data_IF_178640440122
#
_entry.id   IF_178640440122
#
_cell.length_a   1.000
_cell.length_b   1.000
_cell.length_c   1.000
_cell.angle_alpha   90.00
_cell.angle_beta   90.00
_cell.angle_gamma   90.00
#
_symmetry.space_group_name_H-M   'P 1'
#
loop_
_entity.id
_entity.type
_entity.pdbx_description
1 polymer ?
#
# COMPACT_ATOMS: atom_id res chain seq x y z
N UNK A 1 11.63 14.00 -3.28
CA UNK A 1 11.47 14.13 -2.66
C UNK A 1 10.75 12.86 -2.22
N UNK A 2 10.85 12.32 -2.64
CA UNK A 2 10.71 11.77 -2.49
C UNK A 2 9.70 10.99 -1.97
N UNK A 3 9.14 11.05 -2.43
CA UNK A 3 8.39 11.44 -1.72
C UNK A 3 8.00 10.14 -1.82
N UNK A 4 7.49 9.10 -0.44
CA UNK A 4 7.23 8.03 0.02
C UNK A 4 5.69 8.78 0.46
N UNK A 5 5.33 9.90 0.39
CA UNK A 5 4.30 10.08 0.64
C UNK A 5 3.14 9.23 0.32
N UNK A 6 2.11 8.79 1.06
CA UNK A 6 0.83 7.99 1.18
C UNK A 6 -0.05 8.56 0.61
N UNK A 7 -0.24 7.99 -0.43
CA UNK A 7 -2.00 8.65 -0.69
C UNK A 7 -2.90 9.06 0.21
N UNK A 8 -4.22 9.64 0.25
CA UNK A 8 -5.07 9.52 1.35
C UNK A 8 -5.67 8.91 0.96
N UNK A 9 -6.16 8.14 0.06
CA UNK A 9 -6.81 7.23 0.16
C UNK A 9 -6.18 5.89 0.94
N UNK A 10 -5.25 6.16 0.33
CA UNK A 10 -4.20 4.44 1.03
C UNK A 10 -4.31 4.57 2.24
N UNK A 11 -4.12 5.69 2.98
CA UNK A 11 -4.40 5.88 4.24
C UNK A 11 -5.03 5.38 4.82
N UNK A 12 -6.30 5.63 3.96
CA UNK A 12 -7.36 5.51 4.77
C UNK A 12 -7.62 3.94 5.02
N UNK A 13 -7.39 3.58 4.13
CA UNK A 13 -7.37 1.57 4.14
C UNK A 13 -6.32 1.15 5.25
N UNK A 14 -5.14 1.78 5.29
CA UNK A 14 -4.50 1.10 6.58
C UNK A 14 -5.42 1.79 7.89
N UNK A 15 -6.01 3.01 8.02
CA UNK A 15 -6.52 3.36 9.23
C UNK A 15 -7.14 2.47 9.79
N UNK A 16 -8.39 2.09 8.65
CA UNK A 16 -9.05 0.64 8.98
C UNK A 16 -8.57 -0.43 9.52
N UNK A 17 -7.69 -0.86 9.12
CA UNK A 17 -6.76 -2.14 9.60
C UNK A 17 -5.81 -1.81 10.47
N UNK A 18 -6.50 -1.91 11.42
CA UNK A 18 -4.92 -1.63 12.65
C UNK A 18 -3.69 -2.91 12.53
N UNK A 19 -2.60 -1.92 12.92
CA UNK A 19 -1.37 -2.81 12.54
C UNK A 19 -0.66 -2.98 10.88
N UNK A 20 -1.61 -2.79 10.20
CA UNK A 20 -1.33 -2.72 8.31
C UNK A 20 -0.55 -1.30 8.32
N UNK A 21 -0.68 -0.36 8.43
CA UNK A 21 0.35 1.09 8.46
C UNK A 21 2.31 1.11 8.83
N UNK A 22 1.91 0.46 10.27
CA UNK A 22 3.44 0.08 11.06
C UNK A 22 4.10 -0.97 10.48
N UNK A 23 3.75 -2.41 9.33
CA UNK A 23 4.14 -2.83 8.40
C UNK A 23 4.43 -2.75 7.50
N UNK A 24 3.50 -2.01 6.89
CA UNK A 24 3.86 -1.03 5.50
C UNK A 24 5.16 0.21 5.85
N UNK A 25 5.08 0.54 7.11
CA UNK A 25 6.36 1.60 7.39
C UNK A 25 7.63 0.72 7.71
N UNK A 26 7.26 -0.82 8.01
CA UNK A 26 8.71 -1.53 8.23
C UNK A 26 9.12 -1.90 6.87
N UNK A 27 8.32 -1.78 5.74
CA UNK A 27 9.10 -2.11 4.40
C UNK A 27 10.86 -1.14 4.10
N UNK A 28 10.89 -1.98 3.43
CA UNK A 28 12.34 -1.29 2.73
C UNK A 28 11.85 -0.06 1.75
N UNK A 29 12.54 1.05 1.71
CA UNK A 29 12.44 2.09 0.87
C UNK A 29 12.14 2.03 -0.68
N UNK A 30 12.65 0.63 -1.17
CA UNK A 30 12.46 0.20 -2.63
C UNK A 30 11.02 -0.04 -2.59
N UNK A 31 11.05 -1.18 -1.79
CA UNK A 31 9.74 -1.86 -1.44
C UNK A 31 8.38 -1.13 -1.60
N UNK A 32 8.42 -0.01 -0.61
CA UNK A 32 7.49 1.00 -0.23
C UNK A 32 7.31 2.42 -1.42
N UNK A 33 8.26 2.20 -2.57
CA UNK A 33 8.40 3.47 -3.64
C UNK A 33 7.48 2.01 -4.64
N UNK A 34 7.68 0.95 -4.99
CA UNK A 34 7.54 -0.14 -5.52
C UNK A 34 5.96 -0.08 -5.78
N UNK A 35 5.46 0.02 -4.21
CA UNK A 35 3.95 -0.32 -3.95
C UNK A 35 3.32 0.71 -4.61
N UNK A 36 3.86 1.89 -4.08
CA UNK A 36 3.25 3.39 -4.32
C UNK A 36 2.95 3.68 -5.72
N UNK A 37 4.45 3.18 -6.76
CA UNK A 37 3.67 2.78 -8.18
C UNK A 37 2.79 2.27 -8.82
N UNK A 38 3.22 1.27 -7.92
CA UNK A 38 2.05 0.13 -8.65
C UNK A 38 0.36 0.90 -8.21
N UNK A 39 0.21 1.08 -7.29
CA UNK A 39 -0.93 1.96 -7.05
C UNK A 39 -1.02 3.07 -8.02
N UNK A 40 -0.08 3.71 -8.25
CA UNK A 40 -0.50 5.16 -9.02
C UNK A 40 -0.49 4.73 -10.82
N UNK A 41 -0.10 3.56 -10.81
CA UNK A 41 -0.62 2.96 -12.13
C UNK A 41 -2.07 2.40 -12.71
N UNK A 42 -2.44 2.26 -11.47
CA UNK A 42 -3.93 1.73 -11.40
C UNK A 42 -4.96 3.19 -11.95
N UNK A 43 -5.01 3.38 -12.98
CA UNK A 43 -5.89 4.53 -13.95
C UNK A 43 -7.72 4.88 -13.43
N UNK A 44 -8.10 3.69 -13.16
CA UNK A 44 -9.94 3.26 -12.67
C UNK A 44 -9.69 3.52 -11.56
N UNK A 45 -10.86 4.18 -10.93
CA UNK A 45 -11.27 3.83 -9.26
C UNK A 45 -11.00 2.80 -8.63
N UNK A 46 -11.81 2.17 -9.13
CA UNK A 46 -12.27 0.52 -9.12
C UNK A 46 -10.90 -0.05 -9.10
N UNK A 47 -9.81 0.26 -9.86
CA UNK A 47 -8.92 -0.71 -10.20
C UNK A 47 -8.24 -0.59 -8.70
N UNK A 48 -7.81 1.17 -8.38
CA UNK A 48 -6.76 1.08 -7.50
C UNK A 48 -7.44 1.45 -5.91
N UNK A 49 -8.91 1.21 -6.08
CA UNK A 49 -9.66 0.65 -4.43
C UNK A 49 -8.85 -0.99 -4.51
N UNK A 50 -9.07 -1.57 -5.53
CA UNK A 50 -9.05 -2.95 -5.22
C UNK A 50 -7.67 -2.81 -4.89
N UNK A 51 -6.78 -2.44 -5.45
CA UNK A 51 -4.94 -2.46 -5.16
C UNK A 51 -4.94 -2.08 -4.14
N UNK A 52 -5.92 -0.87 -3.34
CA UNK A 52 -5.42 -0.47 -1.71
C UNK A 52 -6.28 -1.45 -0.62
N UNK A 53 -6.94 -2.07 -1.18
CA UNK A 53 -7.63 -3.11 -0.04
C UNK A 53 -6.73 -4.34 -0.25
N UNK A 54 -6.05 -4.36 -1.03
CA UNK A 54 -5.11 -5.67 -1.06
C UNK A 54 -3.76 -5.29 -0.36
N UNK A 55 -3.22 -4.47 -0.57
CA UNK A 55 -2.00 -3.51 -0.07
C UNK A 55 -2.32 -3.85 1.59
N UNK A 56 -3.49 -3.17 2.00
CA UNK A 56 -4.29 -2.92 3.56
C UNK A 56 -4.32 -3.90 4.02
N UNK A 57 -4.77 -4.92 3.23
CA UNK A 57 -5.24 -6.32 3.97
C UNK A 57 -3.86 -7.16 4.05
N UNK A 58 -3.08 -7.02 2.68
CA UNK A 58 -2.01 -7.96 3.27
C UNK A 58 -0.84 -7.36 4.15
N UNK A 59 -0.87 -6.29 4.37
CA UNK A 59 -0.36 -5.51 5.51
C UNK A 59 -0.61 -5.62 6.57
N UNK A 60 -2.16 -5.35 7.00
CA UNK A 60 -2.50 -6.49 8.00
C UNK A 60 -2.34 -7.67 8.75
N UNK A 61 -2.18 -8.61 7.79
CA UNK A 61 -1.33 -10.01 7.95
C UNK A 61 -0.03 -10.04 7.93
N UNK A 62 0.62 -8.67 7.79
CA UNK A 62 2.30 -9.26 7.26
C UNK A 62 2.83 -9.81 6.00
N UNK A 63 1.44 -9.34 4.93
CA UNK A 63 2.50 -10.08 4.42
C UNK A 63 2.21 -9.31 2.90
N UNK A 64 3.57 -9.71 2.00
CA UNK A 64 3.62 -8.36 0.88
C UNK A 64 2.81 -9.09 -0.25
N UNK A 65 2.59 -8.01 -1.29
CA UNK A 65 1.82 -8.60 -2.15
C UNK A 65 2.47 -9.46 -3.29
N UNK A 66 1.21 -10.24 -3.90
CA UNK A 66 2.48 -11.48 -4.67
C UNK A 66 3.23 -10.51 -5.68
N UNK A 67 3.39 -9.56 -6.07
CA UNK A 67 4.57 -9.64 -6.76
C UNK A 67 5.92 -9.07 -6.21
N UNK A 68 5.46 -8.80 -5.03
CA UNK A 68 6.78 -7.89 -4.04
C UNK A 68 7.23 -9.16 -3.50
N UNK A 69 6.94 -10.40 -3.43
CA UNK A 69 7.91 -11.76 -2.39
C UNK A 69 8.94 -11.83 -3.23
#
# INVERSE_FOLDING_TARGET
VEDLTIPADLEAGFVARPGSLDYFLSLSKSVRKAILQWLVLAKRPETRQKRINEIAELAAQRLKPKQFR
#
